data_IF_690801247155
#
_entry.id   IF_690801247155
#
_cell.length_a   1.000
_cell.length_b   1.000
_cell.length_c   1.000
_cell.angle_alpha   90.00
_cell.angle_beta   90.00
_cell.angle_gamma   90.00
#
_symmetry.space_group_name_H-M   'P 1'
#
loop_
_entity.id
_entity.type
_entity.pdbx_description
1 polymer ?
#
# COMPACT_ATOMS: atom_id res chain seq x y z
N UNK A 1 -10.18 -1.03 9.25
CA UNK A 1 -10.14 0.03 9.83
C UNK A 1 -9.68 0.81 11.07
N UNK A 2 -8.87 1.32 11.19
CA UNK A 2 -7.71 1.89 12.25
C UNK A 2 -8.13 2.56 13.11
N UNK A 3 -7.69 1.66 14.20
CA UNK A 3 -7.37 1.80 15.74
C UNK A 3 -6.55 3.51 16.16
N UNK A 4 -5.18 3.38 15.79
CA UNK A 4 -4.49 4.38 15.23
C UNK A 4 -5.24 5.63 15.51
N UNK A 5 -5.89 6.32 14.36
CA UNK A 5 -7.09 7.04 14.06
C UNK A 5 -8.69 7.00 15.14
N UNK A 6 -8.00 6.20 16.02
CA UNK A 6 -9.61 6.20 16.86
C UNK A 6 -10.86 5.24 16.28
N UNK A 7 -10.47 4.55 15.74
CA UNK A 7 -12.08 3.49 15.07
C UNK A 7 -12.52 2.60 16.13
N UNK A 8 -13.52 2.54 17.11
CA UNK A 8 -13.81 1.33 17.62
C UNK A 8 -13.22 0.05 17.20
N UNK A 9 -12.42 -0.79 17.99
CA UNK A 9 -11.90 -1.89 17.23
C UNK A 9 -11.45 -2.36 16.02
N UNK A 10 -10.72 -1.14 15.44
CA UNK A 10 -10.01 -1.01 14.38
C UNK A 10 -8.65 -1.86 14.72
N UNK A 11 -7.76 -2.43 14.17
CA UNK A 11 -6.81 -3.00 14.29
C UNK A 11 -5.53 -2.51 13.69
N UNK A 12 -5.58 -1.68 12.25
CA UNK A 12 -4.34 -1.61 11.52
C UNK A 12 -3.50 -2.67 11.29
N UNK A 13 -4.47 -3.81 11.18
CA UNK A 13 -3.96 -4.90 10.51
C UNK A 13 -4.03 -4.67 8.90
N UNK A 14 -3.05 -4.78 7.95
CA UNK A 14 -3.21 -4.93 6.81
C UNK A 14 -3.80 -6.32 6.39
N UNK A 15 -5.04 -6.28 5.17
CA UNK A 15 -5.56 -7.62 4.73
C UNK A 15 -4.57 -8.36 4.47
N UNK A 16 -4.83 -9.69 4.10
CA UNK A 16 -4.26 -10.66 2.96
C UNK A 16 -4.14 -10.42 1.91
N UNK A 17 -3.26 -10.19 0.99
CA UNK A 17 -3.00 -10.17 -0.48
C UNK A 17 -2.83 -11.23 -1.65
N UNK A 18 -3.16 -11.98 -2.42
CA UNK A 18 -2.58 -12.66 -2.91
C UNK A 18 -2.93 -12.09 -4.46
N UNK A 19 -2.02 -12.28 -5.30
CA UNK A 19 -1.69 -11.91 -7.10
C UNK A 19 -1.38 -12.81 -8.19
N UNK A 20 -1.75 -12.86 -9.08
CA UNK A 20 -1.20 -13.92 -9.94
C UNK A 20 0.64 -13.34 -10.38
N UNK A 21 1.35 -14.51 -10.62
CA UNK A 21 2.52 -13.48 -11.15
C UNK A 21 2.22 -12.42 -12.29
N UNK A 22 3.40 -11.85 -12.42
CA UNK A 22 3.20 -10.12 -13.26
C UNK A 22 3.95 -10.95 -14.45
N UNK A 23 3.83 -10.02 -15.95
CA UNK A 23 4.14 -10.25 -17.04
C UNK A 23 5.65 -10.65 -17.49
N UNK A 24 5.92 -11.30 -18.26
CA UNK A 24 7.60 -11.42 -18.97
C UNK A 24 8.20 -9.90 -18.12
N UNK A 25 9.78 -10.53 -17.81
CA UNK A 25 10.45 -9.06 -17.01
C UNK A 25 10.09 -8.64 -16.06
N UNK A 26 9.03 -8.70 -15.33
CA UNK A 26 8.87 -8.25 -14.09
C UNK A 26 10.33 -9.11 -13.29
N UNK A 27 10.58 -8.02 -12.04
CA UNK A 27 11.88 -8.34 -11.53
C UNK A 27 11.33 -7.73 -9.85
N UNK A 28 10.34 -6.80 -9.48
CA UNK A 28 9.70 -6.67 -8.25
C UNK A 28 8.58 -6.40 -8.37
N UNK A 29 7.64 -6.24 -7.07
CA UNK A 29 6.75 -5.48 -7.00
C UNK A 29 6.40 -4.57 -5.88
N UNK A 30 5.22 -3.68 -5.98
CA UNK A 30 5.25 -2.82 -5.19
C UNK A 30 3.94 -2.48 -4.58
N UNK A 31 3.32 -2.97 -3.70
CA UNK A 31 2.26 -2.75 -3.00
C UNK A 31 1.68 -1.58 -2.77
N UNK A 32 0.43 -0.56 -2.80
CA UNK A 32 -0.20 0.10 -2.60
C UNK A 32 -1.47 0.22 -1.83
N UNK A 33 -1.77 1.14 -0.69
CA UNK A 33 -3.32 1.21 -0.53
C UNK A 33 -3.76 2.71 -0.43
N UNK A 34 -4.38 2.89 -1.07
CA UNK A 34 -4.66 4.25 -1.29
C UNK A 34 -6.57 4.82 -1.38
N UNK A 35 -6.87 5.65 -0.28
CA UNK A 35 -7.89 6.41 -0.09
C UNK A 35 -8.45 7.35 -1.78
N UNK A 36 -9.26 7.49 -2.38
CA UNK A 36 -9.43 8.27 -3.11
C UNK A 36 -10.14 9.21 -2.76
N UNK A 37 -11.24 9.21 -1.78
CA UNK A 37 -12.10 10.15 -1.33
C UNK A 37 -11.69 10.77 -0.04
N UNK A 38 -10.35 10.42 0.40
CA UNK A 38 -10.20 11.14 1.69
C UNK A 38 -9.95 13.06 1.08
N UNK A 39 -10.59 13.83 1.86
CA UNK A 39 -10.64 15.37 2.03
C UNK A 39 -9.42 16.11 2.01
N UNK A 40 -8.74 15.58 1.70
CA UNK A 40 -7.27 16.12 1.71
C UNK A 40 -7.09 17.13 0.36
N UNK A 41 -7.43 16.86 -0.64
CA UNK A 41 -6.75 17.56 -2.06
C UNK A 41 -6.48 16.66 -2.70
N UNK A 42 -5.22 15.64 -2.10
CA UNK A 42 -4.48 14.72 -2.56
C UNK A 42 -4.89 13.13 -2.21
N UNK A 43 -6.34 13.06 -1.60
CA UNK A 43 -6.69 11.86 -1.51
C UNK A 43 -5.35 11.30 -0.32
N UNK A 44 -5.72 9.94 0.46
CA UNK A 44 -4.97 9.60 1.28
C UNK A 44 -4.16 8.22 1.23
N UNK A 45 -3.00 8.09 1.08
CA UNK A 45 -2.13 6.80 1.03
C UNK A 45 -1.99 6.15 2.57
N UNK A 46 -2.80 5.07 2.54
CA UNK A 46 -2.83 3.88 3.92
C UNK A 46 -1.35 3.41 3.93
N UNK A 47 -1.03 2.88 2.92
CA UNK A 47 0.07 1.96 2.48
C UNK A 47 0.93 2.18 1.23
N UNK A 48 2.41 1.79 1.62
CA UNK A 48 2.99 1.80 0.35
C UNK A 48 4.35 0.72 0.79
N UNK A 49 4.99 -0.65 0.22
CA UNK A 49 5.65 -1.41 0.13
C UNK A 49 5.99 -1.34 -1.39
N UNK A 50 7.53 -1.49 -1.17
CA UNK A 50 8.45 -1.46 -2.21
C UNK A 50 9.53 -2.25 -2.11
N UNK A 51 10.34 -3.22 -2.85
CA UNK A 51 11.28 -4.19 -2.85
C UNK A 51 10.72 -5.47 -2.34
N UNK A 52 9.84 -5.92 -3.21
CA UNK A 52 9.48 -7.00 -2.98
C UNK A 52 9.84 -7.97 -4.13
N UNK A 53 10.45 -8.78 -3.66
CA UNK A 53 11.35 -9.84 -5.27
C UNK A 53 10.07 -10.44 -5.88
N UNK A 54 10.36 -10.59 -7.66
CA UNK A 54 9.52 -11.03 -8.36
C UNK A 54 8.68 -12.47 -7.65
N UNK A 55 9.32 -13.59 -6.55
CA UNK A 55 8.76 -14.54 -6.37
C UNK A 55 7.72 -14.10 -5.10
N UNK A 56 7.31 -12.68 -4.85
CA UNK A 56 6.19 -12.61 -3.85
C UNK A 56 5.01 -12.40 -5.16
N UNK A 57 3.92 -13.46 -4.64
CA UNK A 57 2.63 -13.16 -5.05
C UNK A 57 1.49 -13.37 -4.43
N UNK A 58 2.20 -13.29 -2.43
CA UNK A 58 1.43 -13.18 -1.43
C UNK A 58 2.15 -12.36 -0.27
N UNK A 59 1.11 -11.74 0.33
CA UNK A 59 1.76 -11.06 1.71
C UNK A 59 0.46 -11.67 2.67
N UNK A 60 0.69 -12.20 3.96
CA UNK A 60 0.00 -12.28 4.86
C UNK A 60 -0.83 -11.43 5.43
N UNK A 61 -1.78 -11.61 5.93
CA UNK A 61 -2.91 -10.81 7.05
C UNK A 61 -1.36 -9.93 8.09
N UNK A 62 -1.69 -8.77 8.04
CA UNK A 62 -0.42 -8.22 9.15
C UNK A 62 0.93 -7.98 8.76
N UNK A 63 1.09 -8.42 7.76
CA UNK A 63 2.73 -8.12 6.63
C UNK A 63 2.82 -6.79 6.93
N UNK A 64 1.90 -5.44 6.69
CA UNK A 64 2.18 -4.32 6.77
C UNK A 64 2.25 -3.61 8.44
N UNK A 65 2.40 -4.41 9.39
CA UNK A 65 2.56 -3.91 10.81
C UNK A 65 3.58 -3.21 10.70
N UNK A 66 4.06 -1.95 11.55
CA UNK A 66 6.01 -1.48 11.53
C UNK A 66 6.67 -2.79 12.12
N UNK A 67 6.43 -3.37 13.00
CA UNK A 67 6.95 -4.75 13.68
C UNK A 67 7.26 -5.68 13.07
N UNK A 68 6.51 -5.82 11.68
CA UNK A 68 6.25 -7.11 11.21
C UNK A 68 7.55 -7.84 10.60
N UNK A 69 7.38 -8.84 10.83
CA UNK A 69 8.85 -10.14 9.86
C UNK A 69 8.30 -11.00 8.91
N UNK A 70 6.41 -10.60 8.29
CA UNK A 70 6.07 -10.99 7.42
C UNK A 70 6.84 -10.56 6.09
N UNK A 71 6.75 -9.24 5.89
CA UNK A 71 7.87 -9.31 4.67
C UNK A 71 8.82 -9.72 4.24
N UNK A 72 9.06 -10.07 2.93
CA UNK A 72 10.10 -10.13 2.22
C UNK A 72 11.43 -9.55 2.57
N UNK A 73 12.82 -10.20 2.73
CA UNK A 73 13.86 -9.86 2.68
C UNK A 73 13.90 -8.55 1.59
N UNK A 74 14.21 -7.77 2.02
CA UNK A 74 14.33 -6.28 1.05
C UNK A 74 13.47 -5.41 1.08
N UNK A 75 12.23 -6.03 1.19
CA UNK A 75 10.87 -5.07 1.00
C UNK A 75 11.45 -3.49 2.41
N UNK A 76 10.80 -2.57 1.80
CA UNK A 76 10.81 -1.14 2.08
C UNK A 76 9.46 -0.75 2.76
N UNK A 77 8.56 -0.64 3.53
CA UNK A 77 7.70 0.37 4.12
C UNK A 77 7.91 2.21 3.65
N UNK A 78 7.14 2.60 3.25
CA UNK A 78 7.23 4.23 2.65
C UNK A 78 6.21 4.58 3.80
N UNK A 79 6.82 5.53 4.42
CA UNK A 79 5.99 6.42 5.18
C UNK A 79 4.69 7.01 4.79
N UNK A 80 3.72 6.46 5.33
CA UNK A 80 2.53 6.46 4.35
C UNK A 80 1.93 8.31 4.71
N UNK A 81 1.08 8.71 4.46
CA UNK A 81 0.21 10.49 5.12
C UNK A 81 0.68 10.92 6.54
N UNK A 82 0.28 9.46 7.12
CA UNK A 82 0.35 9.91 8.88
C UNK A 82 2.18 9.73 9.10
N UNK A 83 2.92 9.90 8.11
CA UNK A 83 4.16 9.73 8.24
C UNK A 83 4.50 8.07 9.03
N UNK A 84 3.72 7.47 9.17
CA UNK A 84 4.27 6.24 9.57
C UNK A 84 4.43 5.13 8.62
N UNK A 85 5.97 4.06 8.44
CA UNK A 85 6.19 3.29 7.42
C UNK A 85 5.41 2.35 7.90
N UNK A 86 4.10 2.20 7.77
CA UNK A 86 3.33 1.27 8.16
C UNK A 86 1.82 0.98 7.46
N UNK A 87 1.13 -0.16 7.60
CA UNK A 87 -0.37 -0.31 7.09
C UNK A 87 -1.31 0.99 8.21
N UNK A 88 -2.24 1.65 7.52
CA UNK A 88 -3.06 1.74 8.57
C UNK A 88 -4.57 1.89 7.87
N UNK A 89 -5.10 1.57 8.90
CA UNK A 89 -6.94 1.03 8.57
C UNK A 89 -7.63 2.19 8.05
N UNK A 90 -8.80 1.94 7.54
CA UNK A 90 -9.76 2.86 7.11
C UNK A 90 -10.42 3.89 8.32
N UNK A 91 -10.48 5.01 8.69
CA UNK A 91 -10.84 5.58 8.96
C UNK A 91 -11.71 6.84 8.40
N UNK A 92 -12.81 6.92 7.75
CA UNK A 92 -13.20 7.75 6.94
C UNK A 92 -14.28 8.92 7.96
N UNK A 93 -14.63 9.96 7.93
CA UNK A 93 -15.04 11.05 8.71
C UNK A 93 -16.50 10.44 9.27
N UNK A 94 -17.02 10.86 10.36
CA UNK A 94 -18.03 10.81 10.59
C UNK A 94 -19.12 11.44 10.03
N UNK A 95 -20.28 11.08 9.14
CA UNK A 95 -21.41 11.68 8.60
C UNK A 95 -20.99 11.64 6.72
N UNK A 96 -19.15 11.41 6.83
CA UNK A 96 -19.39 11.20 5.37
C UNK A 96 -19.87 9.88 4.79
N UNK A 97 -19.80 9.75 2.86
CA UNK A 97 -19.72 8.93 2.11
C UNK A 97 -19.23 8.02 2.76
N UNK A 98 -19.37 6.26 2.15
CA UNK A 98 -18.26 5.32 2.01
C UNK A 98 -17.31 5.75 1.29
N UNK A 99 -15.86 5.93 1.83
CA UNK A 99 -14.60 5.71 1.18
C UNK A 99 -14.17 4.82 0.10
N UNK A 100 -13.62 5.01 -0.73
CA UNK A 100 -13.05 3.81 -1.60
C UNK A 100 -11.91 3.84 -1.31
N UNK A 101 -10.87 2.56 -1.17
CA UNK A 101 -9.98 2.02 -1.11
C UNK A 101 -8.97 1.03 -1.90
N UNK A 102 -8.51 1.73 -2.48
CA UNK A 102 -7.56 1.09 -4.05
C UNK A 102 -6.64 0.21 -3.33
N UNK A 103 -6.21 -1.34 -3.20
CA UNK A 103 -4.87 -1.53 -3.07
C UNK A 103 -4.35 -2.32 -4.35
N UNK A 104 -3.63 -1.44 -4.94
CA UNK A 104 -2.66 -1.82 -6.58
C UNK A 104 -0.90 -2.19 -5.66
N UNK A 105 -1.43 -3.25 -6.73
CA UNK A 105 -0.25 -4.59 -6.94
C UNK A 105 0.29 -3.76 -8.62
N UNK A 106 1.88 -3.28 -8.06
CA UNK A 106 2.54 -3.16 -9.61
C UNK A 106 3.63 -4.26 -9.87
N UNK A 107 3.89 -4.04 -11.01
CA UNK A 107 4.83 -5.22 -11.41
C UNK A 107 5.77 -3.98 -12.16
N UNK A 108 7.27 -4.54 -11.61
CA UNK A 108 8.17 -3.69 -12.74
C UNK A 108 9.44 -4.39 -13.21
N UNK A 109 9.91 -3.71 -14.03
CA UNK A 109 11.45 -4.35 -14.80
C UNK A 109 12.61 -3.93 -14.09
N UNK A 110 12.31 -3.56 -13.04
CA UNK A 110 13.40 -2.82 -11.81
C UNK A 110 13.31 -4.14 -10.41
N UNK A 111 14.74 -4.69 -10.30
CA UNK A 111 14.44 -5.22 -9.10
C UNK A 111 14.88 -4.20 -7.77
N UNK A 112 15.50 -2.97 -7.99
CA UNK A 112 15.61 -2.26 -6.39
C UNK A 112 15.40 -0.52 -7.13
N UNK A 113 14.72 -0.18 -6.36
CA UNK A 113 14.53 1.49 -6.50
C UNK A 113 15.60 2.72 -5.76
N UNK A 114 15.96 3.20 -6.69
CA UNK A 114 16.22 4.06 -6.21
C UNK A 114 16.46 5.12 -4.79
N UNK A 115 17.23 4.97 -3.47
CA UNK A 115 16.58 5.75 -2.14
C UNK A 115 15.62 6.82 -2.40
N UNK A 116 16.38 8.05 -3.08
CA UNK A 116 15.64 9.51 -2.89
C UNK A 116 13.96 9.34 -3.77
N UNK A 117 14.22 8.23 -4.50
CA UNK A 117 12.55 7.94 -5.14
C UNK A 117 11.45 7.31 -4.18
N UNK A 118 12.01 7.00 -2.34
CA UNK A 118 10.99 6.54 -2.35
C UNK A 118 10.93 6.78 -0.95
N UNK A 119 10.93 8.43 -0.64
CA UNK A 119 10.69 9.28 0.57
C UNK A 119 8.96 9.32 0.62
N UNK A 120 8.34 9.08 -0.19
CA UNK A 120 7.18 8.96 0.08
C UNK A 120 6.15 8.21 -1.27
N UNK A 121 4.72 8.57 -0.67
CA UNK A 121 4.64 7.16 -1.99
C UNK A 121 4.19 7.64 -2.84
N UNK A 122 3.65 9.40 -3.18
CA UNK A 122 3.73 9.97 -4.32
C UNK A 122 5.05 10.35 -5.34
N UNK A 123 6.11 10.20 -4.48
CA UNK A 123 7.63 10.04 -5.10
C UNK A 123 7.84 8.66 -5.84
N UNK A 124 7.38 7.93 -4.87
CA UNK A 124 7.70 6.09 -5.02
C UNK A 124 6.80 5.67 -6.90
N UNK A 125 5.52 6.78 -6.31
CA UNK A 125 4.44 6.59 -7.52
C UNK A 125 5.19 7.33 -9.08
N UNK A 126 5.97 8.12 -8.73
CA UNK A 126 6.71 9.05 -9.78
C UNK A 126 7.55 8.25 -10.26
N UNK A 127 8.90 7.83 -9.39
CA UNK A 127 9.80 6.72 -9.38
C UNK A 127 9.48 5.73 -10.44
N UNK A 128 8.21 4.43 -10.15
CA UNK A 128 7.84 3.45 -10.34
C UNK A 128 7.16 3.63 -12.11
N UNK A 129 7.18 5.01 -12.51
CA UNK A 129 6.14 5.31 -13.55
C UNK A 129 6.93 4.98 -14.84
N UNK A 130 8.35 4.76 -14.73
CA UNK A 130 8.73 4.18 -16.43
C UNK A 130 9.16 2.92 -16.12
N UNK A 131 8.85 2.47 -14.97
CA UNK A 131 9.25 1.21 -14.51
C UNK A 131 8.29 0.14 -14.57
N UNK A 132 7.20 0.47 -14.34
CA UNK A 132 5.75 -0.19 -14.55
C UNK A 132 5.59 -0.90 -15.73
N UNK A 133 5.22 -2.38 -15.54
CA UNK A 133 5.06 -3.40 -16.67
C UNK A 133 3.40 -3.61 -16.68
N UNK A 134 2.61 -3.53 -15.49
CA UNK A 134 1.64 -3.56 -15.04
C UNK A 134 0.62 -3.30 -13.54
N UNK A 135 -0.32 -3.23 -13.65
CA UNK A 135 -0.66 -3.08 -12.02
C UNK A 135 -2.30 -3.80 -12.29
N UNK A 136 -2.56 -4.34 -11.26
CA UNK A 136 -3.60 -4.83 -10.47
C UNK A 136 -4.14 -4.18 -9.47
N UNK A 137 -5.49 -4.43 -9.51
CA UNK A 137 -6.30 -3.09 -8.41
C UNK A 137 -7.47 -3.99 -8.21
N UNK A 138 -7.54 -3.82 -6.60
CA UNK A 138 -8.57 -4.59 -5.40
C UNK A 138 -9.26 -2.99 -5.23
N UNK A 139 -10.80 -3.16 -5.06
CA UNK A 139 -11.17 -1.48 -4.54
C UNK A 139 -12.26 -1.78 -3.31
N UNK A 140 -12.01 -1.66 -2.12
CA UNK A 140 -12.74 -1.83 -0.72
C UNK A 140 -13.26 -0.64 -0.65
N UNK A 141 -14.48 -1.34 0.10
CA UNK A 141 -15.50 0.41 0.46
C UNK A 141 -15.25 0.36 2.42
N UNK A 142 -15.25 1.20 2.92
CA UNK A 142 -15.71 1.59 4.62
C UNK A 142 -16.22 2.72 4.72
N UNK A 143 -17.38 2.50 5.19
CA UNK A 143 -18.53 3.44 5.88
C UNK A 143 -17.46 4.17 7.28
N UNK A 144 -18.39 5.12 7.49
CA UNK A 144 -17.91 6.19 8.66
C UNK A 144 -18.43 5.11 9.55
N UNK A 145 -17.59 5.37 11.03
CA UNK A 145 -17.42 4.22 12.14
C UNK A 145 -18.14 5.81 13.22
#
# INVERSE_FOLDING_TARGET
>A
MSGIFGVPGGQDQSPQLEWSPGPEGTKSYVVTMYDIDAPTGSGFWHWAVHGLPASTTTLPAGAGDANSTLLPPGAVQVPNDAGMPRYLGAAPPKGDSPHRYYFTVTALDIEQLPESGTATPEMLGFTIRTHTLARGHLMATAAPA
#
